data_IF_652502513918
#
_entry.id   IF_652502513918
#
_cell.length_a   1.000
_cell.length_b   1.000
_cell.length_c   1.000
_cell.angle_alpha   90.00
_cell.angle_beta   90.00
_cell.angle_gamma   90.00
#
_symmetry.space_group_name_H-M   'P 1'
#
loop_
_entity.id
_entity.type
_entity.pdbx_description
1 polymer ?
#
# COMPACT_ATOMS: atom_id res chain seq x y z
N UNK A 1 24.84 39.57 -5.43
CA UNK A 1 24.29 38.96 -4.18
C UNK A 1 22.78 38.36 -4.89
N UNK A 2 22.11 37.48 -5.18
CA UNK A 2 21.03 36.91 -4.89
C UNK A 2 20.88 35.67 -5.41
N UNK A 3 20.33 35.34 -4.07
CA UNK A 3 20.38 33.25 -3.75
C UNK A 3 18.97 32.77 -4.65
N UNK A 4 19.40 32.06 -5.09
CA UNK A 4 18.07 31.51 -6.33
C UNK A 4 18.01 30.54 -4.97
N UNK A 5 16.44 30.22 -4.46
CA UNK A 5 15.64 29.63 -3.29
C UNK A 5 14.91 28.47 -3.91
N UNK A 6 15.53 27.69 -4.34
CA UNK A 6 14.76 26.13 -4.87
C UNK A 6 13.69 26.17 -3.68
N UNK A 7 12.85 26.16 -4.10
CA UNK A 7 11.05 25.81 -3.11
C UNK A 7 11.28 24.47 -3.63
N UNK A 8 11.54 23.87 -2.07
CA UNK A 8 11.38 22.34 -1.54
C UNK A 8 9.45 22.63 -1.49
N UNK A 9 9.24 21.67 -2.73
CA UNK A 9 7.78 20.98 -2.81
C UNK A 9 8.12 19.95 -1.26
N UNK A 10 7.36 20.20 -0.07
CA UNK A 10 7.07 19.21 0.45
C UNK A 10 5.99 18.36 -0.01
N UNK A 11 6.64 17.13 -0.41
CA UNK A 11 5.32 15.94 -0.37
C UNK A 11 5.14 15.95 1.13
N UNK A 12 3.86 16.62 1.26
CA UNK A 12 2.91 16.54 2.41
C UNK A 12 2.48 15.03 2.17
N UNK A 13 2.87 14.64 3.28
CA UNK A 13 2.25 12.91 4.05
C UNK A 13 0.45 13.52 3.90
N UNK A 14 -0.03 13.05 3.31
CA UNK A 14 -1.39 12.66 3.09
C UNK A 14 -1.60 12.28 4.20
N UNK A 15 -3.09 12.68 5.25
CA UNK A 15 -3.97 12.15 5.87
C UNK A 15 -4.45 10.55 5.87
N UNK A 16 -4.49 9.90 6.52
CA UNK A 16 -5.01 8.52 6.39
C UNK A 16 -6.18 8.67 5.47
N UNK A 17 -6.76 9.87 5.91
CA UNK A 17 -8.13 10.26 5.86
C UNK A 17 -8.13 10.59 4.49
N UNK A 18 -7.34 11.05 3.87
CA UNK A 18 -7.36 12.03 2.74
C UNK A 18 -6.82 10.53 1.25
N UNK A 19 -6.22 9.40 1.58
CA UNK A 19 -6.40 8.30 0.98
C UNK A 19 -7.60 7.69 0.97
N UNK A 20 -8.50 7.30 2.24
CA UNK A 20 -10.42 6.63 2.12
C UNK A 20 -10.86 7.80 1.03
N UNK A 21 -10.60 8.66 1.22
CA UNK A 21 -11.46 9.83 0.66
C UNK A 21 -11.19 9.81 -1.41
N UNK A 22 -10.20 9.01 -1.66
CA UNK A 22 -9.93 9.36 -2.93
C UNK A 22 -10.84 8.14 -3.60
N UNK A 23 -11.10 8.67 -4.96
CA UNK A 23 -11.86 8.18 -5.89
C UNK A 23 -11.56 6.73 -6.09
N UNK A 24 -11.81 5.41 -5.53
CA UNK A 24 -11.31 4.21 -5.83
C UNK A 24 -12.94 3.61 -6.06
N UNK A 25 -12.69 2.62 -7.10
CA UNK A 25 -14.24 1.84 -6.91
C UNK A 25 -14.76 1.88 -5.76
N UNK A 26 -15.66 2.06 -5.82
CA UNK A 26 -16.44 2.16 -4.38
C UNK A 26 -16.78 0.71 -3.31
N UNK A 27 -15.84 -0.22 -2.91
CA UNK A 27 -16.48 -0.93 -2.06
C UNK A 27 -17.40 -0.63 -1.24
N UNK A 28 -18.16 -0.98 -1.08
CA UNK A 28 -19.39 -0.98 0.04
C UNK A 28 -18.70 -0.79 1.41
N UNK A 29 -18.34 0.29 1.63
CA UNK A 29 -17.95 1.09 2.93
C UNK A 29 -19.04 1.29 4.08
N UNK A 30 -19.93 0.27 3.48
CA UNK A 30 -21.03 0.07 4.81
C UNK A 30 -20.10 -0.75 6.09
N UNK A 31 -19.99 -0.46 6.87
CA UNK A 31 -18.79 -1.12 7.97
C UNK A 31 -17.78 -0.76 8.86
N UNK A 32 -17.58 -1.24 9.79
CA UNK A 32 -16.03 -1.32 9.94
C UNK A 32 -15.20 -2.27 8.88
N UNK A 33 -14.11 -1.01 8.72
CA UNK A 33 -12.98 -2.01 7.38
C UNK A 33 -12.42 -3.27 7.75
N UNK A 34 -12.05 -3.48 8.92
CA UNK A 34 -11.93 -5.00 9.33
C UNK A 34 -12.83 -6.21 8.94
N UNK A 35 -14.21 -5.83 9.18
CA UNK A 35 -15.65 -6.63 9.03
C UNK A 35 -15.32 -6.64 7.23
N UNK A 36 -14.85 -5.90 6.71
CA UNK A 36 -15.01 -5.81 5.47
C UNK A 36 -14.08 -7.01 4.88
N UNK A 37 -12.85 -6.90 5.53
CA UNK A 37 -11.70 -8.29 5.33
C UNK A 37 -12.16 -9.38 5.69
N UNK A 38 -12.79 -9.64 6.47
CA UNK A 38 -13.65 -10.99 7.21
C UNK A 38 -14.73 -11.31 6.14
N UNK A 39 -15.64 -10.68 5.54
CA UNK A 39 -16.09 -10.64 4.39
C UNK A 39 -15.63 -11.03 3.47
N UNK A 40 -14.58 -10.88 2.30
CA UNK A 40 -13.92 -10.78 1.62
C UNK A 40 -13.56 -11.90 1.73
N UNK A 41 -12.82 -12.30 2.65
CA UNK A 41 -12.31 -13.89 2.68
C UNK A 41 -13.43 -15.05 3.18
N UNK A 42 -14.24 -14.75 3.86
CA UNK A 42 -15.16 -15.57 3.55
C UNK A 42 -15.86 -15.88 2.22
N UNK A 43 -16.15 -15.07 1.51
CA UNK A 43 -17.15 -15.30 -0.08
C UNK A 43 -16.10 -15.46 -1.05
N UNK A 44 -15.04 -14.99 -0.64
CA UNK A 44 -14.01 -15.81 -1.61
C UNK A 44 -13.23 -17.20 -1.75
N UNK A 45 -13.46 -17.82 -0.75
CA UNK A 45 -12.46 -19.29 -0.19
C UNK A 45 -11.51 -18.83 -0.10
N UNK A 46 -10.89 -17.11 -0.44
CA UNK A 46 -9.23 -17.47 -0.12
C UNK A 46 -8.83 -17.32 0.92
N UNK A 47 -8.01 -17.81 1.73
CA UNK A 47 -7.78 -17.55 3.13
C UNK A 47 -6.55 -16.91 3.36
N UNK A 48 -6.15 -16.51 2.22
CA UNK A 48 -5.27 -14.95 2.00
C UNK A 48 -5.57 -13.58 1.60
N UNK A 49 -5.25 -12.61 2.53
CA UNK A 49 -5.57 -11.38 1.79
C UNK A 49 -4.41 -10.47 2.07
N UNK A 50 -4.70 -9.15 1.72
CA UNK A 50 -3.20 -8.66 1.87
C UNK A 50 -2.80 -7.29 -0.02
N UNK A 51 -1.57 -7.20 0.33
CA UNK A 51 -1.20 -6.26 -0.41
C UNK A 51 -0.55 -6.96 -1.78
N UNK A 52 -0.80 -6.32 -2.76
CA UNK A 52 0.43 -6.65 -4.27
C UNK A 52 1.37 -5.47 -4.44
N UNK A 53 2.14 -4.85 -4.22
CA UNK A 53 3.10 -3.82 -4.10
C UNK A 53 4.35 -4.26 -5.33
N UNK A 54 3.89 -2.68 -6.64
CA UNK A 54 4.91 -2.78 -7.16
C UNK A 54 5.81 -1.84 -7.47
N UNK A 55 7.29 -2.59 -6.88
CA UNK A 55 8.54 -1.37 -6.81
C UNK A 55 8.51 -0.75 -7.76
N UNK A 56 8.53 0.60 -8.32
CA UNK A 56 8.54 1.34 -9.53
C UNK A 56 9.82 2.07 -9.69
N UNK A 57 10.11 2.37 -8.60
CA UNK A 57 11.33 3.52 -8.18
C UNK A 57 12.41 2.17 -7.61
N UNK A 58 13.84 2.08 -8.15
CA UNK A 58 15.21 1.70 -7.53
C UNK A 58 16.22 1.96 -7.05
N UNK A 59 16.02 3.85 -7.34
CA UNK A 59 17.47 4.72 -6.98
C UNK A 59 17.97 4.51 -5.57
N UNK A 60 17.33 3.57 -4.50
CA UNK A 60 17.65 3.11 -3.38
C UNK A 60 17.03 1.87 -2.72
N UNK A 61 18.05 0.81 -2.80
CA UNK A 61 17.61 -0.72 -2.23
C UNK A 61 17.59 -0.30 -0.28
N UNK A 62 18.64 0.14 -0.03
CA UNK A 62 18.85 0.14 1.76
C UNK A 62 16.79 1.34 1.49
N UNK A 63 16.38 2.41 1.28
CA UNK A 63 15.54 2.96 1.71
C UNK A 63 14.23 2.33 1.58
N UNK A 64 14.33 1.24 0.09
CA UNK A 64 13.51 0.40 0.44
C UNK A 64 13.14 -0.30 0.79
N UNK A 65 14.07 -1.00 1.26
CA UNK A 65 14.33 -2.42 2.27
C UNK A 65 14.21 -1.67 4.21
N UNK A 66 13.39 -0.46 3.67
CA UNK A 66 13.49 0.23 5.51
C UNK A 66 12.18 0.80 5.20
N UNK A 67 11.68 1.18 4.25
CA UNK A 67 10.02 1.26 3.74
C UNK A 67 9.14 0.07 3.87
N UNK A 68 9.59 -1.07 3.20
CA UNK A 68 8.94 -2.30 2.89
C UNK A 68 9.21 -2.70 4.91
N UNK A 69 10.05 -2.48 5.23
CA UNK A 69 9.99 -2.80 7.14
C UNK A 69 8.97 -2.07 8.10
N UNK A 70 9.26 -1.01 7.53
CA UNK A 70 8.13 -0.16 8.84
C UNK A 70 6.93 -0.24 7.69
N UNK A 71 6.92 -0.27 6.86
CA UNK A 71 5.12 -1.23 6.54
C UNK A 71 4.42 -2.00 6.71
N UNK A 72 5.29 -3.43 6.95
CA UNK A 72 4.93 -4.27 7.58
C UNK A 72 4.64 -4.16 8.86
N UNK A 73 5.63 -3.84 9.94
CA UNK A 73 5.34 -3.63 11.07
C UNK A 73 4.07 -2.46 11.70
N UNK A 74 3.79 -1.23 10.78
CA UNK A 74 2.72 -0.66 11.15
C UNK A 74 1.55 -1.61 10.57
N UNK A 75 1.16 -2.41 9.75
CA UNK A 75 0.30 -3.04 9.21
C UNK A 75 -0.35 -4.00 10.34
N UNK A 76 1.22 -4.75 11.33
CA UNK A 76 0.95 -5.59 12.63
C UNK A 76 0.44 -4.69 13.67
N UNK A 77 0.74 -3.68 13.93
CA UNK A 77 0.75 -2.73 14.98
C UNK A 77 -0.79 -2.60 14.83
N UNK A 78 -1.45 -1.79 13.88
CA UNK A 78 -2.21 -1.41 13.20
C UNK A 78 -3.52 -2.82 13.70
N UNK A 79 -3.70 -3.84 12.95
CA UNK A 79 -4.51 -5.06 13.38
C UNK A 79 -4.22 -5.61 14.54
N UNK A 80 -3.58 -5.17 15.87
CA UNK A 80 -3.64 -5.38 16.92
C UNK A 80 -4.20 -4.29 17.73
N UNK A 81 -4.49 -3.16 17.07
CA UNK A 81 -5.14 -1.75 17.90
C UNK A 81 -6.30 -2.24 17.29
N UNK A 82 -6.61 -2.58 16.36
CA UNK A 82 -8.64 -2.92 15.96
C UNK A 82 -8.84 -4.41 16.37
N UNK A 83 -8.10 -4.68 17.23
CA UNK A 83 -8.22 -6.30 17.66
C UNK A 83 -8.93 -7.17 16.91
N UNK A 84 -7.87 -7.46 15.55
CA UNK A 84 -8.22 -7.63 14.40
C UNK A 84 -6.54 -8.78 14.35
N UNK A 85 -6.01 -8.88 15.01
CA UNK A 85 -5.01 -9.58 15.06
C UNK A 85 -5.25 -11.25 14.54
N UNK A 86 -6.65 -11.78 14.73
CA UNK A 86 -6.79 -13.30 13.73
C UNK A 86 -5.99 -12.61 12.13
N UNK A 87 -6.25 -11.78 11.57
CA UNK A 87 -6.20 -11.25 10.35
C UNK A 87 -4.69 -11.24 9.91
N UNK A 88 -3.75 -10.97 10.91
CA UNK A 88 -2.45 -11.34 10.22
C UNK A 88 -2.12 -12.25 10.28
N UNK A 89 -2.43 -13.74 10.53
CA UNK A 89 -2.05 -14.63 10.18
C UNK A 89 -1.96 -15.11 8.82
N UNK A 90 -2.79 -14.31 8.21
CA UNK A 90 -3.36 -14.66 6.70
C UNK A 90 -3.47 -13.46 5.51
N UNK A 91 -2.28 -12.71 6.62
CA UNK A 91 -2.17 -11.31 5.64
C UNK A 91 -0.91 -11.77 4.74
N UNK A 92 -1.17 -11.39 2.98
CA UNK A 92 -0.08 -11.44 2.82
C UNK A 92 0.18 -10.46 2.03
N UNK A 93 1.92 -9.96 2.04
CA UNK A 93 2.08 -8.60 1.31
C UNK A 93 3.32 -9.22 0.36
N UNK A 94 2.57 -9.09 -1.31
CA UNK A 94 3.04 -9.58 -2.26
C UNK A 94 4.02 -8.38 -2.95
N UNK A 95 5.63 -8.10 -2.96
CA UNK A 95 5.84 -7.45 -3.52
C UNK A 95 6.46 -8.32 -4.98
N UNK A 96 6.64 -7.21 -6.28
CA UNK A 96 6.53 -7.33 -7.36
C UNK A 96 7.55 -6.29 -7.42
N UNK A 97 8.91 -7.32 -7.93
CA UNK A 97 10.36 -6.50 -8.49
C UNK A 97 11.13 -6.84 -9.68
N UNK A 98 10.51 -6.55 -10.60
CA UNK A 98 11.14 -6.33 -11.94
C UNK A 98 11.93 -5.32 -12.78
N UNK A 99 13.11 -4.90 -12.44
CA UNK A 99 13.55 -3.60 -12.81
C UNK A 99 13.62 -3.66 -14.45
N UNK A 100 13.68 -4.56 -14.82
CA UNK A 100 13.60 -4.10 -16.87
C UNK A 100 12.06 -3.60 -17.43
N UNK A 101 10.86 -4.21 -16.52
CA UNK A 101 9.98 -3.50 -16.78
C UNK A 101 9.03 -2.50 -16.03
N UNK A 102 9.65 -2.41 -14.51
CA UNK A 102 9.19 -1.60 -13.68
C UNK A 102 9.72 -0.20 -13.55
N UNK A 103 11.06 -0.53 -14.03
CA UNK A 103 11.91 1.14 -13.53
C UNK A 103 10.98 2.27 -14.33
N UNK A 104 10.99 3.36 -13.27
CA UNK A 104 10.19 4.21 -13.70
C UNK A 104 8.82 4.27 -14.25
N UNK A 105 8.13 3.36 -14.17
CA UNK A 105 6.73 2.74 -14.16
C UNK A 105 5.90 3.60 -13.75
N UNK A 106 4.68 4.01 -14.31
CA UNK A 106 3.39 4.59 -13.54
C UNK A 106 2.40 3.85 -13.60
N UNK A 107 1.26 4.27 -12.73
CA UNK A 107 0.22 3.30 -12.51
C UNK A 107 -0.35 2.72 -13.69
N UNK A 108 -1.10 3.45 -15.16
CA UNK A 108 -1.62 2.66 -16.20
C UNK A 108 -0.42 2.26 -16.57
N UNK A 109 0.66 2.06 -16.83
CA UNK A 109 1.61 0.98 -17.08
C UNK A 109 1.83 -0.38 -16.08
N UNK A 110 1.94 0.10 -14.56
CA UNK A 110 1.50 -1.08 -14.07
C UNK A 110 0.36 -2.32 -14.26
N UNK A 111 -0.51 -1.21 -14.49
CA UNK A 111 -2.43 -1.79 -14.61
C UNK A 111 -2.22 -2.44 -16.20
N UNK A 112 -1.40 -2.69 -17.12
CA UNK A 112 -1.04 -3.08 -18.25
C UNK A 112 -0.76 -4.38 -17.98
N UNK A 113 -0.19 -5.00 -16.80
CA UNK A 113 0.73 -5.77 -16.56
C UNK A 113 -0.10 -6.85 -15.83
N UNK A 114 -0.95 -6.23 -15.53
CA UNK A 114 -2.66 -6.91 -14.62
C UNK A 114 -3.43 -7.69 -16.15
N UNK A 115 -3.82 -8.59 -16.49
CA UNK A 115 -4.64 -8.98 -17.50
C UNK A 115 -5.47 -10.22 -16.66
#
# INVERSE_FOLDING_TARGET
MLQDSRRTQSLGFRSVQDIIDTEGPSLPILGRPIDTIRSCIQDHMNPKWGLLIYRCDYDSDSDWENFVFIFKEMMQAHLALFAAADLSTTLEITIKEDRSTLDGANADQVRQLFK
#
